data_IF_017220347920
#
_entry.id   IF_017220347920
#
_cell.length_a   1.000
_cell.length_b   1.000
_cell.length_c   1.000
_cell.angle_alpha   90.00
_cell.angle_beta   90.00
_cell.angle_gamma   90.00
#
_symmetry.space_group_name_H-M   'P 1'
#
loop_
_entity.id
_entity.type
_entity.pdbx_description
1 polymer ?
#
# COMPACT_ATOMS: atom_id res chain seq x y z
N UNK A 1 17.63 -5.98 -2.16
CA UNK A 1 16.40 -5.83 -3.39
C UNK A 1 15.23 -4.55 -3.23
N UNK A 2 15.29 -3.94 -1.87
CA UNK A 2 14.85 -2.63 -1.29
C UNK A 2 15.30 -1.51 -1.57
N UNK A 3 16.12 -1.19 -1.58
CA UNK A 3 17.18 -0.03 -1.68
C UNK A 3 17.47 -0.12 -3.06
N UNK A 4 17.38 -1.00 -3.66
CA UNK A 4 17.36 -0.99 -5.03
C UNK A 4 15.74 -0.37 -5.75
N UNK A 5 14.99 -0.58 -5.33
CA UNK A 5 13.37 -0.27 -5.77
C UNK A 5 13.19 1.00 -4.87
N UNK A 6 14.13 1.83 -3.98
CA UNK A 6 13.41 2.90 -3.62
C UNK A 6 14.27 4.41 -4.69
N UNK A 7 15.81 3.38 -5.09
CA UNK A 7 16.03 4.50 -5.40
C UNK A 7 15.66 4.35 -7.49
N UNK A 8 15.05 3.63 -7.66
CA UNK A 8 14.34 3.24 -9.10
C UNK A 8 12.94 4.41 -9.09
N UNK A 9 12.18 3.96 -7.96
CA UNK A 9 11.10 4.38 -7.61
C UNK A 9 11.26 6.04 -7.39
N UNK A 10 12.27 6.51 -6.87
CA UNK A 10 12.57 7.98 -6.87
C UNK A 10 12.51 8.27 -8.34
N UNK A 11 12.79 8.07 -9.38
CA UNK A 11 13.48 8.59 -10.47
C UNK A 11 12.49 8.14 -11.89
N UNK A 12 12.06 6.88 -11.82
CA UNK A 12 12.00 6.10 -13.04
C UNK A 12 9.87 6.08 -12.73
N UNK A 13 9.23 7.18 -13.82
CA UNK A 13 7.97 7.23 -13.83
C UNK A 13 6.89 5.53 -13.81
N UNK A 14 7.81 5.06 -14.82
CA UNK A 14 7.34 3.39 -15.11
C UNK A 14 7.20 2.95 -14.22
N UNK A 15 8.26 2.82 -13.61
CA UNK A 15 8.62 1.89 -12.59
C UNK A 15 7.65 2.31 -11.15
N UNK A 16 7.67 3.37 -10.87
CA UNK A 16 7.57 4.04 -9.65
C UNK A 16 4.98 3.82 -9.54
N UNK A 17 4.93 3.90 -10.81
CA UNK A 17 3.18 3.66 -11.18
C UNK A 17 3.86 1.87 -11.36
N UNK A 18 3.73 1.07 -11.59
CA UNK A 18 3.74 0.06 -11.38
C UNK A 18 3.99 -1.14 -9.99
N UNK A 19 4.60 -0.70 -9.34
CA UNK A 19 4.77 -0.75 -7.75
C UNK A 19 3.46 0.00 -7.25
N UNK A 20 3.22 1.24 -7.53
CA UNK A 20 2.00 2.00 -7.21
C UNK A 20 0.62 1.21 -7.54
N UNK A 21 0.96 0.34 -8.26
CA UNK A 21 -0.31 -0.77 -8.70
C UNK A 21 -0.66 -1.75 -7.28
N UNK A 22 0.28 -2.01 -6.93
CA UNK A 22 0.33 -3.23 -5.88
C UNK A 22 0.23 -2.97 -4.85
N UNK A 23 -0.21 -1.66 -4.44
CA UNK A 23 0.45 -0.99 -3.28
C UNK A 23 -1.34 -1.37 -1.93
N UNK A 24 -1.29 -1.70 -0.86
CA UNK A 24 -2.16 -1.47 0.36
C UNK A 24 -2.93 -0.21 0.32
N UNK A 25 -4.25 -0.63 0.17
CA UNK A 25 -5.13 0.65 0.42
C UNK A 25 -5.71 1.16 1.63
N UNK A 26 -4.70 2.73 1.51
CA UNK A 26 -4.98 3.35 3.49
C UNK A 26 -5.89 4.02 3.12
N UNK A 27 -5.94 4.86 1.87
CA UNK A 27 -7.29 6.11 1.85
C UNK A 27 -7.84 5.76 0.39
N UNK A 28 -9.05 5.85 0.34
CA UNK A 28 -10.23 5.74 -0.48
C UNK A 28 -11.09 6.10 -0.76
N UNK A 29 -10.91 7.15 -2.10
CA UNK A 29 -12.29 7.82 -1.98
C UNK A 29 -13.27 7.32 -3.28
N UNK A 30 -12.75 6.39 -3.96
CA UNK A 30 -13.84 5.94 -4.73
C UNK A 30 -13.89 4.30 -4.26
N UNK A 31 -13.77 3.93 -3.54
CA UNK A 31 -13.96 2.42 -2.40
C UNK A 31 -15.83 2.27 -2.70
N UNK A 32 -16.31 3.56 -2.23
CA UNK A 32 -17.88 3.12 -2.37
C UNK A 32 -18.74 2.80 -3.98
N UNK A 33 -18.02 2.75 -4.68
CA UNK A 33 -18.57 2.13 -5.70
C UNK A 33 -18.23 0.62 -5.94
N UNK A 34 -17.34 0.13 -4.87
CA UNK A 34 -17.10 -1.20 -5.30
C UNK A 34 -18.40 -2.07 -4.98
N UNK A 35 -19.70 -0.87 -3.96
CA UNK A 35 -20.76 -1.77 -3.64
C UNK A 35 -21.83 -1.62 -4.97
N UNK A 36 -21.68 -1.51 -6.24
CA UNK A 36 -22.54 -1.47 -7.03
C UNK A 36 -22.45 -2.91 -7.72
N UNK A 37 -21.61 -3.75 -7.20
CA UNK A 37 -21.28 -5.14 -7.64
C UNK A 37 -22.56 -6.35 -7.33
N UNK A 38 -22.49 -7.19 -7.78
CA UNK A 38 -23.22 -8.71 -7.56
C UNK A 38 -23.22 -8.70 -6.16
N UNK A 39 -24.06 -9.14 -5.28
CA UNK A 39 -23.95 -9.41 -3.86
C UNK A 39 -23.24 -10.54 -3.28
N UNK A 40 -23.28 -11.85 -4.71
CA UNK A 40 -22.99 -12.91 -4.70
C UNK A 40 -21.21 -12.81 -4.37
N UNK A 41 -20.56 -11.78 -4.90
CA UNK A 41 -19.08 -11.92 -5.04
C UNK A 41 -18.66 -10.37 -4.42
N UNK A 42 -19.92 -9.22 -4.13
CA UNK A 42 -19.08 -7.83 -3.49
C UNK A 42 -18.50 -8.13 -2.02
N UNK A 43 -19.27 -9.06 -1.56
CA UNK A 43 -18.27 -9.46 0.07
C UNK A 43 -17.43 -10.56 0.27
N UNK A 44 -17.01 -11.11 -0.89
CA UNK A 44 -16.10 -11.94 -0.65
C UNK A 44 -15.24 -11.21 -0.18
N UNK A 45 -13.95 -11.92 0.81
CA UNK A 45 -13.17 -10.76 0.82
C UNK A 45 -11.65 -10.36 0.23
N UNK A 46 -11.38 -11.46 -0.93
CA UNK A 46 -10.66 -11.35 -1.78
C UNK A 46 -11.10 -10.41 -3.07
N UNK A 47 -12.49 -10.32 -3.58
CA UNK A 47 -13.14 -9.20 -4.05
C UNK A 47 -12.99 -7.86 -3.95
N UNK A 48 -12.98 -7.75 -2.52
CA UNK A 48 -13.41 -6.67 -1.46
C UNK A 48 -12.11 -5.59 -2.29
N UNK A 49 -10.92 -6.94 -1.21
CA UNK A 49 -9.58 -5.95 -1.31
C UNK A 49 -9.47 -5.47 -2.96
N UNK A 50 -9.40 -6.32 -3.76
CA UNK A 50 -9.28 -6.62 -4.87
C UNK A 50 -10.31 -5.70 -5.79
N UNK A 51 -11.36 -5.01 -5.70
CA UNK A 51 -12.31 -4.19 -5.92
C UNK A 51 -11.40 -2.43 -5.70
N UNK A 52 -11.21 -2.75 -3.79
CA UNK A 52 -10.71 -1.78 -3.44
C UNK A 52 -9.12 -0.91 -4.11
N UNK A 53 -8.43 -1.97 -4.12
CA UNK A 53 -7.24 -1.52 -5.33
C UNK A 53 -7.40 -0.84 -6.49
N UNK A 54 -8.33 -2.08 -7.34
CA UNK A 54 -8.36 -0.91 -8.27
C UNK A 54 -9.01 -0.08 -8.56
N UNK A 55 -10.32 0.03 -8.05
CA UNK A 55 -10.87 1.86 -8.07
C UNK A 55 -9.70 2.72 -7.80
N UNK A 56 -8.70 2.66 -6.77
CA UNK A 56 -7.67 3.26 -5.86
C UNK A 56 -6.51 3.55 -7.38
N UNK A 57 -6.49 2.42 -7.84
CA UNK A 57 -5.55 2.82 -9.25
C UNK A 57 -6.13 2.92 -10.52
N UNK A 58 -7.69 3.50 -10.57
CA UNK A 58 -7.90 4.17 -11.59
C UNK A 58 -8.20 5.64 -11.06
N UNK A 59 -8.26 5.93 -10.06
CA UNK A 59 -8.16 7.21 -9.45
C UNK A 59 -6.58 7.52 -9.78
N UNK A 60 -5.88 7.07 -9.16
CA UNK A 60 -4.38 6.97 -9.22
C UNK A 60 -3.61 7.50 -10.98
N UNK A 61 -4.23 6.67 -12.14
CA UNK A 61 -4.45 6.97 -13.36
C UNK A 61 -4.79 8.47 -13.48
N UNK A 62 -6.36 8.26 -13.16
CA UNK A 62 -6.71 9.61 -13.84
C UNK A 62 -6.18 10.87 -13.28
N UNK A 63 -5.43 10.93 -12.25
CA UNK A 63 -4.73 11.90 -11.44
C UNK A 63 -3.32 12.19 -12.28
N UNK A 64 -2.49 11.21 -13.06
CA UNK A 64 -1.50 11.13 -13.51
C UNK A 64 -1.88 11.93 -15.44
N UNK A 65 -3.02 11.01 -15.80
CA UNK A 65 -3.25 11.61 -16.90
C UNK A 65 -4.11 13.14 -16.81
N UNK A 66 -4.47 13.75 -15.75
CA UNK A 66 -4.72 14.69 -15.95
C UNK A 66 -3.89 15.96 -15.89
N UNK A 67 -2.14 15.44 -15.59
CA UNK A 67 -1.20 16.18 -15.26
C UNK A 67 -0.41 15.59 -16.54
N UNK A 68 -0.93 14.72 -17.06
CA UNK A 68 0.55 14.30 -18.33
C UNK A 68 -0.25 13.46 -19.42
N UNK A 69 -1.02 14.06 -19.82
CA UNK A 69 -2.25 13.70 -20.80
C UNK A 69 -1.41 12.31 -22.00
N UNK A 70 -0.07 13.19 -22.15
CA UNK A 70 0.57 11.97 -23.60
C UNK A 70 0.54 10.67 -22.84
N UNK A 71 0.47 10.68 -21.80
CA UNK A 71 0.28 9.42 -20.77
C UNK A 71 -0.29 8.22 -21.00
N UNK A 72 -1.70 9.00 -21.37
CA UNK A 72 -2.99 8.72 -21.37
C UNK A 72 -2.57 7.11 -21.45
N UNK A 73 -2.69 6.35 -22.84
CA UNK A 73 -2.94 5.55 -23.64
C UNK A 73 -2.01 4.22 -22.79
N UNK A 74 -0.54 4.78 -22.29
CA UNK A 74 0.30 4.20 -21.63
C UNK A 74 -0.52 3.61 -20.44
N UNK A 75 -1.03 4.60 -19.37
CA UNK A 75 -1.10 4.18 -17.85
C UNK A 75 -2.32 3.43 -18.04
N UNK A 76 -2.92 3.69 -19.10
CA UNK A 76 -4.95 2.72 -18.98
C UNK A 76 -4.37 1.28 -19.67
N UNK A 77 -3.62 1.30 -20.90
CA UNK A 77 -2.96 -0.01 -21.11
C UNK A 77 -2.31 -1.28 -19.92
N UNK A 78 -1.42 -0.10 -19.19
CA UNK A 78 -1.05 -1.26 -17.59
C UNK A 78 -1.85 -1.32 -17.26
N UNK A 79 -2.92 -0.35 -16.91
CA UNK A 79 -3.96 -0.26 -15.74
C UNK A 79 -4.96 -1.68 -16.20
N UNK A 80 -5.18 -1.81 -16.92
CA UNK A 80 -5.68 -3.16 -17.71
C UNK A 80 -4.93 -4.67 -17.91
N UNK A 81 -3.78 -4.15 -18.29
CA UNK A 81 -3.20 -5.56 -17.95
C UNK A 81 -2.77 -6.06 -16.72
N UNK A 82 -2.67 -5.19 -15.67
CA UNK A 82 -2.51 -5.24 -14.07
C UNK A 82 -3.83 -6.26 -13.95
N UNK A 83 -5.25 -5.53 -13.97
CA UNK A 83 -6.67 -5.88 -13.93
C UNK A 83 -6.63 -7.62 -14.49
N UNK A 84 -6.35 -7.69 -15.54
CA UNK A 84 -6.50 -9.04 -16.01
C UNK A 84 -5.68 -10.02 -15.84
N UNK A 85 -4.07 -9.90 -14.90
CA UNK A 85 -3.00 -10.59 -14.32
C UNK A 85 -3.55 -11.12 -12.89
N UNK A 86 -4.43 -9.76 -12.51
CA UNK A 86 -4.76 -10.37 -11.44
C UNK A 86 -5.73 -11.35 -11.00
N UNK A 87 -6.33 -10.94 -11.93
CA UNK A 87 -8.09 -12.10 -12.31
C UNK A 87 -7.33 -13.56 -12.54
N UNK A 88 -6.55 -13.73 -13.38
CA UNK A 88 -5.73 -14.88 -13.92
C UNK A 88 -5.62 -15.16 -12.73
N UNK A 89 -4.43 -14.55 -12.33
CA UNK A 89 -3.58 -15.32 -11.32
C UNK A 89 -4.39 -15.53 -10.11
N UNK A 90 -5.30 -15.28 -9.80
CA UNK A 90 -6.32 -15.13 -8.84
C UNK A 90 -7.41 -16.78 -9.11
N UNK A 91 -7.53 -16.68 -10.11
CA UNK A 91 -8.69 -17.65 -11.05
C UNK A 91 -7.28 -19.26 -10.63
N UNK A 92 -6.63 -19.31 -11.18
CA UNK A 92 -5.34 -20.15 -11.36
C UNK A 92 -4.70 -20.55 -9.66
N UNK A 93 -4.78 -19.89 -8.92
CA UNK A 93 -4.37 -20.08 -7.66
C UNK A 93 -5.45 -20.47 -6.68
N UNK A 94 -6.68 -20.20 -6.88
CA UNK A 94 -7.66 -20.95 -6.01
C UNK A 94 -8.10 -22.09 -6.81
N UNK A 95 -8.54 -21.84 -8.23
CA UNK A 95 -8.94 -23.24 -8.53
C UNK A 95 -10.62 -23.27 -8.69
N UNK A 96 -11.14 -21.59 -8.28
CA UNK A 96 -12.14 -21.58 -8.44
C UNK A 96 -12.88 -21.60 -9.57
N UNK A 97 -14.06 -21.96 -10.10
CA UNK A 97 -15.18 -22.53 -11.10
C UNK A 97 -15.77 -21.39 -11.43
N UNK A 98 -15.62 -20.65 -13.06
CA UNK A 98 -16.36 -19.69 -13.20
C UNK A 98 -17.76 -19.42 -13.12
N UNK A 99 -18.59 -20.82 -12.42
CA UNK A 99 -20.22 -20.25 -12.73
C UNK A 99 -20.78 -19.64 -12.35
N UNK A 100 -20.82 -19.08 -12.04
CA UNK A 100 -21.55 -17.96 -11.32
C UNK A 100 -21.68 -16.35 -11.63
N UNK A 101 -20.23 -16.07 -11.63
CA UNK A 101 -20.36 -14.51 -11.80
C UNK A 101 -19.14 -14.00 -12.72
N UNK A 102 -19.18 -13.23 -13.49
CA UNK A 102 -18.29 -12.60 -14.66
C UNK A 102 -17.35 -11.80 -13.67
N UNK A 103 -16.21 -11.71 -13.50
CA UNK A 103 -15.69 -10.28 -12.50
C UNK A 103 -14.97 -9.49 -13.45
N UNK A 104 -14.63 -9.67 -14.79
CA UNK A 104 -14.19 -8.77 -15.79
C UNK A 104 -15.40 -7.73 -16.12
N UNK A 105 -16.79 -8.52 -15.74
CA UNK A 105 -18.33 -8.12 -16.24
C UNK A 105 -18.32 -6.87 -14.73
N UNK A 106 -18.52 -7.51 -13.53
CA UNK A 106 -18.68 -6.90 -12.53
C UNK A 106 -17.22 -5.43 -12.39
N UNK A 107 -15.79 -5.79 -12.59
CA UNK A 107 -15.25 -4.52 -12.43
C UNK A 107 -15.39 -3.22 -13.86
N UNK A 108 -15.79 -3.91 -14.77
CA UNK A 108 -16.13 -3.17 -16.06
C UNK A 108 -17.72 -1.75 -15.37
N UNK A 109 -18.38 -2.35 -14.93
CA UNK A 109 -19.67 -1.95 -14.10
C UNK A 109 -19.24 -0.45 -13.65
N UNK A 110 -17.85 -1.17 -12.47
CA UNK A 110 -17.37 -0.03 -11.63
C UNK A 110 -16.20 0.62 -11.81
N UNK A 111 -15.97 0.72 -12.98
CA UNK A 111 -15.21 1.39 -14.06
C UNK A 111 -16.45 2.74 -14.79
N UNK A 112 -16.75 1.95 -15.29
CA UNK A 112 -18.50 2.75 -15.97
C UNK A 112 -18.68 3.89 -14.70
N UNK A 113 -18.76 3.31 -13.67
CA UNK A 113 -19.62 4.48 -12.43
C UNK A 113 -18.60 5.18 -12.04
N UNK A 114 -17.32 4.76 -11.96
CA UNK A 114 -15.92 5.73 -11.70
C UNK A 114 -16.23 7.30 -13.02
N UNK A 115 -16.18 6.53 -14.17
CA UNK A 115 -16.26 7.42 -15.11
C UNK A 115 -17.47 8.72 -15.35
N UNK A 116 -18.85 7.71 -14.93
CA UNK A 116 -20.05 8.62 -15.03
C UNK A 116 -20.28 9.47 -13.85
N UNK A 117 -19.72 9.22 -12.41
CA UNK A 117 -19.85 10.04 -11.51
C UNK A 117 -19.01 10.56 -10.64
N UNK A 118 -17.57 9.74 -10.32
CA UNK A 118 -16.62 10.40 -9.77
C UNK A 118 -15.58 11.45 -11.06
N UNK A 119 -15.89 10.88 -12.15
CA UNK A 119 -14.84 11.81 -13.23
C UNK A 119 -15.76 12.34 -14.01
N UNK A 120 -16.63 12.75 -13.91
CA UNK A 120 -17.76 13.50 -14.86
C UNK A 120 -17.14 14.16 -15.46
N UNK A 121 -17.57 14.71 -16.90
CA UNK A 121 -16.65 15.56 -17.73
C UNK A 121 -15.48 15.95 -17.73
N UNK A 122 -14.52 15.19 -16.70
CA UNK A 122 -12.71 15.04 -17.07
C UNK A 122 -12.12 14.97 -18.95
N UNK A 123 -11.62 15.24 -19.30
CA UNK A 123 -11.35 15.16 -20.71
C UNK A 123 -10.62 13.59 -20.39
N UNK A 124 -10.22 13.04 -21.48
CA UNK A 124 -8.93 11.69 -21.31
C UNK A 124 -9.04 10.87 -20.65
N UNK A 125 -10.59 10.31 -20.30
CA UNK A 125 -10.57 9.17 -19.85
C UNK A 125 -10.28 8.08 -20.32
N UNK A 126 -9.78 6.69 -19.35
CA UNK A 126 -9.88 5.73 -19.82
C UNK A 126 -10.66 4.62 -20.43
N UNK A 127 -10.92 4.13 -21.47
CA UNK A 127 -11.85 2.74 -22.28
C UNK A 127 -12.22 2.15 -20.86
N UNK A 128 -13.58 2.33 -20.68
CA UNK A 128 -13.98 0.95 -19.11
C UNK A 128 -14.17 -0.05 -19.77
N UNK A 129 -13.87 -0.41 -20.88
CA UNK A 129 -14.56 -2.13 -21.83
C UNK A 129 -13.34 -2.43 -20.98
N UNK A 130 -12.96 -3.32 -20.12
CA UNK A 130 -11.66 -4.10 -19.80
C UNK A 130 -12.04 -5.40 -21.18
N UNK A 131 -13.45 -5.73 -21.19
CA UNK A 131 -13.55 -6.76 -21.73
C UNK A 131 -13.76 -6.59 -23.58
N UNK A 132 -13.56 -5.63 -24.24
CA UNK A 132 -13.08 -5.55 -25.83
C UNK A 132 -11.84 -5.39 -26.45
N UNK A 133 -10.84 -5.80 -25.43
CA UNK A 133 -9.39 -5.70 -25.82
C UNK A 133 -9.16 -7.51 -25.96
N UNK A 134 -9.55 -7.93 -27.19
CA UNK A 134 -9.48 -9.44 -27.77
C UNK A 134 -7.93 -9.88 -27.73
N UNK A 135 -6.99 -8.81 -26.86
CA UNK A 135 -5.95 -9.09 -26.94
C UNK A 135 -5.42 -10.10 -26.04
N UNK A 136 -4.48 -11.25 -26.27
CA UNK A 136 -3.79 -12.24 -25.40
C UNK A 136 -2.94 -11.30 -24.29
N UNK A 137 -2.94 -12.23 -23.29
CA UNK A 137 -2.52 -11.57 -22.04
C UNK A 137 -0.81 -11.12 -22.10
N UNK A 138 0.02 -12.03 -22.86
CA UNK A 138 0.92 -12.11 -22.97
C UNK A 138 1.24 -11.02 -24.05
N UNK A 139 0.33 -10.36 -25.11
CA UNK A 139 0.58 -9.66 -25.76
C UNK A 139 0.60 -7.97 -25.00
N UNK A 140 -0.39 -8.26 -24.03
CA UNK A 140 -0.58 -7.32 -23.39
C UNK A 140 0.76 -7.07 -22.45
N UNK A 141 1.46 -7.59 -21.56
CA UNK A 141 2.37 -7.84 -20.68
C UNK A 141 3.87 -7.33 -21.81
N UNK A 142 3.81 -7.48 -23.48
CA UNK A 142 4.97 -7.16 -23.89
C UNK A 142 4.90 -5.47 -24.33
N UNK A 143 3.56 -5.38 -24.88
CA UNK A 143 3.49 -4.02 -24.81
C UNK A 143 3.52 -3.23 -23.35
N UNK A 144 3.02 -3.43 -22.07
CA UNK A 144 3.63 -2.83 -21.07
C UNK A 144 4.95 -2.54 -20.88
N UNK A 145 5.81 -3.76 -21.14
CA UNK A 145 7.19 -3.59 -21.08
C UNK A 145 7.92 -2.89 -21.80
N UNK A 146 7.76 -2.53 -23.05
CA UNK A 146 8.51 -2.16 -24.42
C UNK A 146 8.10 -0.45 -23.71
N UNK A 147 6.39 0.03 -23.62
CA UNK A 147 6.19 1.31 -23.03
C UNK A 147 7.09 1.91 -21.85
N UNK A 148 7.46 0.53 -20.95
CA UNK A 148 7.84 0.88 -19.97
C UNK A 148 9.62 1.34 -19.80
N UNK A 149 10.27 0.73 -21.27
CA UNK A 149 11.85 1.22 -21.88
C UNK A 149 11.52 2.85 -22.20
N UNK A 150 10.95 2.85 -23.09
CA UNK A 150 10.36 4.00 -23.68
C UNK A 150 10.72 5.31 -23.11
N UNK A 151 9.11 5.38 -22.01
CA UNK A 151 9.42 6.31 -21.07
C UNK A 151 10.52 6.50 -20.46
N UNK A 152 10.83 5.72 -19.43
CA UNK A 152 12.35 5.56 -18.99
C UNK A 152 13.79 5.75 -19.39
N UNK A 153 13.42 5.70 -20.55
CA UNK A 153 15.00 5.70 -21.71
C UNK A 153 15.55 7.35 -21.50
N UNK A 154 14.64 8.23 -21.59
CA UNK A 154 15.40 9.50 -21.24
C UNK A 154 15.66 9.77 -20.26
N UNK A 155 15.08 9.81 -18.85
CA UNK A 155 15.76 9.59 -17.51
C UNK A 155 16.92 8.95 -17.59
N UNK A 156 17.06 7.63 -17.57
CA UNK A 156 18.09 6.98 -17.53
C UNK A 156 19.13 7.56 -18.02
N UNK A 157 19.18 7.63 -19.78
CA UNK A 157 19.78 8.33 -20.63
C UNK A 157 20.66 9.78 -19.84
N UNK A 158 19.87 10.64 -19.32
CA UNK A 158 19.90 11.52 -17.84
C UNK A 158 21.29 11.31 -16.91
N UNK A 159 20.54 9.93 -16.05
CA UNK A 159 21.34 9.38 -14.61
C UNK A 159 22.58 8.91 -15.41
N UNK A 160 22.64 8.51 -16.44
CA UNK A 160 24.04 7.35 -16.98
C UNK A 160 24.74 8.61 -17.50
N UNK A 161 24.18 9.69 -18.24
CA UNK A 161 25.68 10.34 -18.61
C UNK A 161 25.83 11.74 -18.02
N UNK A 162 25.37 11.64 -16.55
CA UNK A 162 25.76 13.04 -15.89
C UNK A 162 27.41 13.24 -15.83
N UNK A 163 28.15 14.46 -15.81
CA UNK A 163 29.29 14.65 -15.77
C UNK A 163 30.03 14.18 -14.25
N UNK A 164 29.55 13.69 -13.60
CA UNK A 164 29.81 13.06 -11.85
C UNK A 164 29.29 11.84 -11.24
N UNK A 165 29.49 10.95 -11.61
CA UNK A 165 29.32 9.47 -10.87
C UNK A 165 28.13 9.55 -9.23
N UNK A 166 27.29 9.40 -9.28
CA UNK A 166 26.36 9.04 -8.23
C UNK A 166 26.33 8.07 -7.21
N UNK A 167 26.60 7.54 -6.20
CA UNK A 167 26.58 6.11 -5.46
C UNK A 167 25.41 4.93 -6.48
N UNK A 168 24.24 5.73 -6.38
CA UNK A 168 23.52 5.00 -7.18
C UNK A 168 23.18 4.66 -8.70
N UNK A 169 24.66 5.54 -9.20
CA UNK A 169 24.59 4.97 -10.73
C UNK A 169 24.53 3.93 -11.44
N UNK A 170 25.00 3.23 -10.58
CA UNK A 170 25.15 1.29 -10.92
C UNK A 170 23.66 1.02 -10.87
N UNK A 171 22.68 1.13 -10.37
CA UNK A 171 21.83 0.55 -9.62
C UNK A 171 20.75 1.11 -10.96
N UNK A 172 21.20 2.35 -11.63
CA UNK A 172 20.25 2.49 -12.64
C UNK A 172 21.07 1.90 -13.99
N UNK A 173 22.29 1.82 -14.13
CA UNK A 173 23.26 1.22 -15.15
C UNK A 173 22.48 -0.26 -15.22
N UNK A 174 23.05 -0.76 -14.22
CA UNK A 174 22.13 -2.44 -13.94
C UNK A 174 20.46 -2.68 -14.78
N UNK A 175 19.89 -1.21 -13.97
CA UNK A 175 18.33 -1.86 -14.74
C UNK A 175 18.01 -1.40 -15.93
N UNK A 176 18.56 -0.40 -16.35
CA UNK A 176 18.66 -0.25 -17.95
C UNK A 176 19.60 -1.15 -18.80
N UNK A 177 20.14 -2.03 -18.60
CA UNK A 177 20.96 -3.54 -18.63
C UNK A 177 20.01 -4.38 -19.15
N UNK A 178 18.88 -4.83 -17.89
CA UNK A 178 18.61 -5.16 -17.58
C UNK A 178 17.14 -5.40 -18.62
N UNK A 179 17.13 -4.12 -18.43
CA UNK A 179 15.41 -3.58 -19.57
C UNK A 179 15.92 -3.23 -20.93
N UNK A 180 16.75 -3.37 -21.26
CA UNK A 180 16.97 -3.03 -22.53
C UNK A 180 17.41 -4.44 -23.18
N UNK A 181 17.87 -5.04 -22.71
CA UNK A 181 18.35 -6.96 -23.31
C UNK A 181 16.53 -7.40 -23.04
N UNK A 182 15.80 -7.15 -22.66
CA UNK A 182 14.04 -7.19 -22.45
C UNK A 182 13.52 -6.55 -23.52
N UNK A 183 13.81 -5.48 -23.45
CA UNK A 183 13.34 -4.74 -24.68
C UNK A 183 13.60 -5.04 -26.08
N UNK A 184 14.86 -5.43 -26.02
CA UNK A 184 15.76 -5.50 -27.59
C UNK A 184 15.15 -6.61 -28.14
N UNK A 185 15.00 -7.55 -27.17
CA UNK A 185 14.43 -9.22 -27.51
C UNK A 185 12.84 -9.14 -27.92
N UNK A 186 11.97 -8.16 -27.54
CA UNK A 186 10.66 -8.14 -27.45
C UNK A 186 10.25 -7.98 -28.69
N UNK A 187 10.90 -6.30 -29.18
CA UNK A 187 10.84 -5.39 -30.38
C UNK A 187 11.45 -5.98 -31.73
N UNK A 188 12.63 -6.74 -31.47
CA UNK A 188 12.86 -7.40 -32.92
C UNK A 188 11.63 -8.36 -32.92
N UNK A 189 11.29 -9.54 -32.09
CA UNK A 189 10.11 -10.55 -32.33
C UNK A 189 9.32 -9.79 -32.71
N UNK A 190 8.37 -8.46 -32.43
CA UNK A 190 7.25 -8.14 -32.07
C UNK A 190 7.16 -6.71 -33.00
N UNK A 191 8.59 -6.71 -34.52
CA UNK A 191 8.52 -5.15 -34.32
C UNK A 191 7.42 -4.63 -34.73
N UNK A 192 6.06 -4.51 -35.94
CA UNK A 192 4.90 -4.00 -35.83
C UNK A 192 4.07 -3.50 -34.81
N UNK A 193 4.06 -4.35 -33.97
CA UNK A 193 3.32 -4.47 -32.70
C UNK A 193 4.48 -3.07 -31.75
N UNK A 194 5.93 -2.59 -31.96
CA UNK A 194 6.47 -1.85 -31.10
C UNK A 194 6.35 -0.47 -32.51
N UNK A 195 6.43 -0.31 -33.40
CA UNK A 195 5.84 0.83 -34.68
C UNK A 195 4.03 1.60 -34.07
N UNK A 196 3.63 0.64 -33.24
CA UNK A 196 2.04 1.21 -33.08
C UNK A 196 2.05 1.82 -31.70
N UNK A 197 3.42 1.77 -31.05
CA UNK A 197 3.62 2.53 -30.12
C UNK A 197 4.16 3.75 -30.17
N UNK A 198 3.48 4.87 -30.16
CA UNK A 198 4.01 5.64 -30.95
C UNK A 198 5.65 6.36 -30.06
N UNK A 199 5.36 6.57 -28.50
CA UNK A 199 6.88 6.79 -27.43
C UNK A 199 7.90 6.08 -28.02
N UNK A 200 7.23 4.89 -28.45
CA UNK A 200 9.13 3.64 -28.71
C UNK A 200 9.07 3.83 -30.22
N UNK A 201 8.81 4.44 -31.44
CA UNK A 201 8.86 4.49 -32.55
C UNK A 201 10.61 4.65 -32.71
N UNK A 202 11.06 5.63 -32.24
CA UNK A 202 12.43 5.32 -32.57
C UNK A 202 13.34 4.21 -31.50
N UNK A 203 13.11 3.84 -31.30
CA UNK A 203 13.80 2.61 -30.45
C UNK A 203 13.42 1.26 -31.26
N UNK A 204 12.19 1.21 -31.77
CA UNK A 204 12.41 0.06 -31.99
C UNK A 204 12.83 -0.70 -33.77
N UNK A 205 13.58 0.05 -34.22
CA UNK A 205 15.00 -0.14 -35.28
C UNK A 205 15.99 -0.18 -34.12
N UNK A 206 16.28 0.82 -33.50
CA UNK A 206 17.94 1.19 -32.92
C UNK A 206 17.32 1.19 -31.29
N UNK A 207 17.60 -0.31 -30.10
CA UNK A 207 16.91 0.11 -29.43
C UNK A 207 17.72 0.70 -27.91
N UNK A 208 18.84 1.49 -28.55
CA UNK A 208 20.17 2.12 -28.36
C UNK A 208 20.57 3.42 -28.69
N UNK A 209 19.70 4.11 -28.95
CA UNK A 209 20.06 5.34 -30.15
C UNK A 209 21.08 6.32 -29.17
N UNK A 210 21.42 6.56 -28.26
CA UNK A 210 22.49 7.09 -27.71
C UNK A 210 23.76 6.33 -27.46
N UNK A 211 23.08 5.00 -27.59
CA UNK A 211 24.56 3.89 -26.92
C UNK A 211 25.20 4.28 -25.75
N UNK A 212 24.37 3.83 -24.81
CA UNK A 212 24.48 4.17 -22.90
C UNK A 212 24.78 3.13 -22.62
N UNK A 213 24.68 1.82 -23.37
CA UNK A 213 25.36 0.62 -23.32
C UNK A 213 27.15 0.69 -23.01
N UNK A 214 27.47 1.58 -23.94
CA UNK A 214 28.87 2.13 -24.31
C UNK A 214 29.35 3.48 -23.50
N UNK A 215 28.48 4.30 -23.28
CA UNK A 215 28.89 6.09 -23.43
C UNK A 215 28.42 5.97 -21.40
N UNK A 216 27.25 5.19 -21.10
CA UNK A 216 27.46 5.17 -19.43
C UNK A 216 28.44 5.51 -18.77
N UNK A 217 28.69 7.39 -17.96
CA UNK A 217 29.83 7.08 -17.38
C UNK A 217 29.79 6.18 -16.12
N UNK A 218 28.69 5.04 -16.00
CA UNK A 218 28.83 4.54 -14.65
C UNK A 218 28.62 3.19 -15.03
N UNK A 219 28.89 2.71 -15.83
CA UNK A 219 29.62 1.76 -16.30
C UNK A 219 30.77 1.56 -15.51
N UNK A 220 30.08 0.35 -14.44
CA UNK A 220 31.81 0.03 -13.59
C UNK A 220 32.79 0.25 -13.97
N UNK A 221 33.73 0.84 -13.57
CA UNK A 221 35.43 0.70 -14.04
C UNK A 221 35.10 -0.65 -12.83
N UNK A 222 35.58 -2.07 -14.07
CA UNK A 222 36.22 -3.14 -13.07
C UNK A 222 37.11 -2.64 -12.95
N UNK A 223 36.84 -3.11 -11.06
CA UNK A 223 37.74 -2.11 -10.50
C UNK A 223 39.13 -2.72 -10.65
N UNK A 224 39.95 -1.48 -11.12
CA UNK A 224 41.27 -1.80 -10.91
C UNK A 224 41.88 -2.90 -10.81
N UNK A 225 42.69 -3.92 -11.63
CA UNK A 225 43.42 -4.90 -11.28
C UNK A 225 44.61 -4.40 -10.72
N UNK A 226 44.80 -3.76 -9.73
CA UNK A 226 46.16 -3.10 -9.28
C UNK A 226 46.30 -3.10 -7.56
N UNK A 227 45.20 -3.86 -6.80
CA UNK A 227 45.63 -4.37 -5.47
C UNK A 227 45.05 -5.36 -5.35
N UNK A 228 45.63 -5.84 -5.59
CA UNK A 228 45.42 -7.82 -5.07
C UNK A 228 45.50 -7.65 -3.69
N UNK A 229 44.39 -8.87 -2.88
CA UNK A 229 44.83 -10.15 -2.34
C UNK A 229 43.17 -10.71 -3.25
N UNK A 230 43.02 -11.80 -3.44
CA UNK A 230 43.91 -12.93 -3.33
C UNK A 230 44.18 -14.02 -4.36
N UNK A 231 45.14 -14.63 -4.33
CA UNK A 231 45.21 -15.60 -4.61
C UNK A 231 44.99 -15.96 -6.49
N UNK A 232 45.91 -16.93 -6.85
CA UNK A 232 45.46 -17.72 -8.29
C UNK A 232 44.95 -19.42 -8.04
N UNK A 233 44.02 -19.49 -8.89
CA UNK A 233 43.45 -20.34 -9.60
C UNK A 233 44.16 -21.70 -9.11
N UNK A 234 45.45 -22.00 -9.42
CA UNK A 234 45.95 -23.08 -9.36
C UNK A 234 46.47 -23.48 -7.79
N UNK A 235 46.84 -21.77 -7.33
CA UNK A 235 46.39 -22.24 -5.49
C UNK A 235 45.39 -22.67 -4.84
N UNK A 236 44.25 -21.87 -5.23
CA UNK A 236 43.31 -21.82 -5.18
C UNK A 236 42.86 -24.03 -4.98
N UNK A 237 43.09 -24.18 -6.15
CA UNK A 237 43.30 -26.06 -6.16
C UNK A 237 44.02 -26.54 -5.60
N UNK A 238 45.32 -26.21 -5.33
CA UNK A 238 45.91 -26.53 -3.81
C UNK A 238 45.56 -26.55 -2.73
N UNK A 239 45.00 -25.68 -2.43
CA UNK A 239 44.51 -25.70 -1.18
C UNK A 239 43.09 -26.28 -1.02
N UNK A 240 42.48 -26.38 -1.98
CA UNK A 240 41.02 -27.21 -1.91
C UNK A 240 41.62 -28.72 -1.96
N UNK A 241 42.80 -29.23 -2.12
CA UNK A 241 42.95 -30.91 -1.92
C UNK A 241 43.55 -30.74 -0.61
N UNK A 242 44.32 -29.66 -0.48
CA UNK A 242 44.88 -29.80 1.25
C UNK A 242 43.92 -29.51 2.25
N UNK A 243 42.93 -29.18 1.68
CA UNK A 243 41.49 -29.18 2.76
C UNK A 243 40.48 -30.36 2.69
N UNK A 244 40.72 -31.24 1.87
CA UNK A 244 39.87 -32.75 1.95
C UNK A 244 40.49 -33.79 3.11
N UNK A 245 41.56 -33.46 3.32
CA UNK A 245 41.79 -34.54 4.38
C UNK A 245 41.19 -34.25 6.13
N UNK A 246 40.87 -33.05 6.15
CA UNK A 246 40.78 -32.96 7.75
C UNK A 246 39.11 -32.49 7.43
N UNK A 247 38.16 -33.10 7.43
CA UNK A 247 37.36 -32.57 7.61
C UNK A 247 36.19 -34.15 7.05
N UNK A 248 37.09 -35.40 8.39
CA UNK A 248 35.88 -36.25 8.55
C UNK A 248 34.82 -35.52 9.10
N UNK A 249 33.43 -35.68 8.12
CA UNK A 249 32.03 -35.18 9.24
C UNK A 249 31.87 -36.58 10.27
N UNK A 250 32.52 -35.46 11.28
CA UNK A 250 31.71 -36.22 12.46
C UNK A 250 29.85 -35.45 12.85
N UNK A 251 29.14 -36.96 12.28
CA UNK A 251 27.94 -35.97 12.46
C UNK A 251 27.36 -36.01 14.80
N UNK A 252 27.69 -34.29 14.72
CA UNK A 252 27.55 -33.68 15.43
C UNK A 252 26.31 -33.23 15.58
N UNK A 253 25.12 -34.08 16.13
CA UNK A 253 23.85 -33.45 15.92
C UNK A 253 23.78 -32.51 16.99
N UNK A 254 22.84 -31.73 16.17
CA UNK A 254 22.47 -29.92 16.47
C UNK A 254 21.23 -29.89 17.97
N UNK A 255 22.00 -30.61 18.68
CA UNK A 255 21.18 -29.57 20.26
C UNK A 255 20.96 -28.04 19.97
N UNK A 256 19.68 -28.22 19.81
CA UNK A 256 18.53 -27.35 20.12
C UNK A 256 19.05 -26.50 21.46
N UNK A 257 19.71 -25.27 21.24
CA UNK A 257 19.78 -24.83 22.80
C UNK A 257 18.85 -24.83 23.85
N UNK A 258 18.51 -25.69 25.13
CA UNK A 258 17.70 -25.69 25.55
C UNK A 258 17.29 -23.86 26.64
N UNK A 259 16.34 -23.78 26.26
CA UNK A 259 15.88 -22.13 26.64
C UNK A 259 15.80 -22.02 28.08
N UNK A 260 16.88 -21.60 28.54
CA UNK A 260 17.65 -21.31 29.80
C UNK A 260 17.45 -20.31 30.46
N UNK A 261 16.54 -19.95 31.62
CA UNK A 261 16.01 -18.38 32.14
C UNK A 261 17.65 -17.28 32.16
N UNK A 262 18.39 -17.76 31.57
CA UNK A 262 19.51 -16.62 31.60
C UNK A 262 19.96 -15.81 30.16
N UNK A 263 18.92 -16.41 29.20
CA UNK A 263 19.33 -15.93 27.71
C UNK A 263 18.20 -14.55 28.16
N UNK A 264 18.73 -13.52 26.89
CA UNK A 264 18.58 -12.55 26.96
C UNK A 264 17.13 -11.87 25.86
N UNK A 265 16.53 -13.08 25.01
CA UNK A 265 15.27 -13.58 24.48
C UNK A 265 14.38 -13.30 25.45
N UNK A 266 14.68 -14.31 27.06
CA UNK A 266 13.66 -14.46 27.62
C UNK A 266 13.37 -12.83 28.03
N UNK A 267 14.06 -12.13 28.70
CA UNK A 267 13.93 -10.50 28.84
C UNK A 267 12.97 -10.00 28.65
N UNK A 268 13.18 -10.28 26.95
CA UNK A 268 12.02 -9.42 26.27
C UNK A 268 10.71 -10.39 25.93
N UNK A 269 10.88 -11.12 26.11
CA UNK A 269 9.50 -12.14 26.46
C UNK A 269 8.55 -11.98 27.54
N UNK A 270 9.08 -11.65 28.58
CA UNK A 270 8.87 -11.23 29.77
C UNK A 270 8.66 -10.15 30.31
N UNK A 271 8.62 -8.95 29.22
CA UNK A 271 8.62 -7.59 29.12
C UNK A 271 7.30 -7.63 28.08
N UNK A 272 6.85 -8.48 26.81
CA UNK A 272 5.73 -8.45 25.87
C UNK A 272 4.64 -9.00 27.17
N UNK A 273 4.99 -10.34 27.84
CA UNK A 273 3.65 -10.60 28.42
C UNK A 273 3.32 -9.58 29.31
N UNK A 274 4.67 -9.00 30.43
CA UNK A 274 3.51 -8.13 31.26
C UNK A 274 3.00 -7.17 30.77
N UNK A 275 3.35 -6.50 29.23
CA UNK A 275 2.34 -5.37 28.78
C UNK A 275 1.41 -6.09 28.22
N UNK A 276 1.16 -6.91 27.79
CA UNK A 276 0.08 -8.39 27.46
C UNK A 276 -1.25 -7.97 28.61
N UNK A 277 -0.46 -7.81 29.86
CA UNK A 277 -1.80 -8.21 30.88
C UNK A 277 -1.97 -7.23 31.45
N UNK A 278 -1.00 -5.59 30.96
CA UNK A 278 -1.50 -4.37 31.42
C UNK A 278 -2.21 -4.15 30.26
N UNK A 279 -2.50 -4.64 29.30
CA UNK A 279 -3.39 -3.95 28.10
C UNK A 279 -4.69 -4.14 28.18
N UNK A 280 -4.61 -5.79 28.95
CA UNK A 280 -5.76 -6.71 29.14
C UNK A 280 -6.67 -6.40 30.44
N UNK A 281 -5.81 -6.09 31.80
CA UNK A 281 -6.21 -4.90 32.59
C UNK A 281 -6.76 -4.14 32.05
N UNK A 282 -6.15 -2.68 31.68
CA UNK A 282 -7.04 -1.88 30.98
C UNK A 282 -8.18 -2.14 30.02
N UNK A 283 -8.31 -2.88 29.48
CA UNK A 283 -9.59 -3.50 28.54
C UNK A 283 -10.69 -3.43 29.68
N UNK A 284 -10.24 -4.52 30.57
CA UNK A 284 -11.04 -5.09 31.71
C UNK A 284 -11.97 -3.90 32.38
N UNK A 285 -10.73 -3.04 32.73
CA UNK A 285 -11.07 -1.65 33.47
C UNK A 285 -11.95 -0.98 32.57
N UNK A 286 -11.67 -0.68 31.59
CA UNK A 286 -12.90 0.20 30.60
C UNK A 286 -14.30 -0.57 30.62
N UNK A 287 -14.42 -2.41 30.30
CA UNK A 287 -15.28 -2.82 30.29
C UNK A 287 -16.12 -3.65 31.08
N UNK A 288 -16.30 -3.53 32.61
CA UNK A 288 -16.24 -4.36 33.35
C UNK A 288 -17.24 -3.14 34.39
N UNK A 289 -18.24 -2.96 35.09
CA UNK A 289 -18.84 -2.01 35.69
C UNK A 289 -18.04 -2.23 37.02
N UNK A 290 -16.91 -2.18 36.70
CA UNK A 290 -15.87 -2.44 37.91
C UNK A 290 -15.31 -0.82 39.04
N UNK A 291 -15.79 0.36 38.07
CA UNK A 291 -16.26 1.71 38.54
C UNK A 291 -17.65 1.83 40.04
N UNK A 292 -18.36 1.15 39.26
CA UNK A 292 -19.61 0.74 40.41
C UNK A 292 -19.47 0.06 41.64
N UNK A 293 -18.85 -1.24 41.42
CA UNK A 293 -18.18 -2.31 42.60
C UNK A 293 -17.04 -1.56 43.67
N UNK A 294 -16.16 -0.68 43.22
CA UNK A 294 -15.24 -0.27 44.30
C UNK A 294 -16.01 0.69 44.79
N UNK A 295 -16.51 1.98 44.22
CA UNK A 295 -17.56 2.99 45.21
C UNK A 295 -18.73 2.20 46.09
N UNK A 296 -19.29 1.10 45.78
CA UNK A 296 -19.98 0.66 46.84
C UNK A 296 -19.53 -0.25 48.10
N UNK A 297 -18.23 -0.52 47.92
CA UNK A 297 -17.05 -1.57 48.61
C UNK A 297 -16.56 -0.77 49.68
N UNK A 298 -16.49 0.64 49.26
CA UNK A 298 -15.50 1.82 49.34
C UNK A 298 -16.36 2.59 50.60
N UNK A 299 -17.88 2.84 50.32
CA UNK A 299 -18.75 3.77 50.53
C UNK A 299 -19.32 3.44 52.51
N UNK A 300 -18.74 2.25 52.75
CA UNK A 300 -19.27 1.84 54.20
C UNK A 300 -17.92 2.32 54.78
N UNK A 301 -17.66 3.46 55.61
CA UNK A 301 -17.06 3.72 57.21
C UNK A 301 -16.91 5.20 57.22
N UNK A 302 -17.86 5.71 58.35
CA UNK A 302 -17.92 7.06 58.97
C UNK A 302 -17.86 8.56 58.08
N UNK A 303 -18.98 9.13 58.43
CA UNK A 303 -19.38 10.36 59.27
C UNK A 303 -18.35 10.93 59.96
N UNK A 304 -18.25 12.48 59.20
CA UNK A 304 -17.97 13.59 59.90
C UNK A 304 -18.16 14.37 58.95
N UNK A 305 -19.56 14.93 58.77
CA UNK A 305 -19.92 16.18 58.85
C UNK A 305 -19.76 17.23 59.42
N UNK A 306 -18.89 18.25 59.03
CA UNK A 306 -18.87 19.67 58.77
C UNK A 306 -18.78 20.69 58.03
N UNK A 307 -19.52 21.82 58.15
CA UNK A 307 -20.02 22.16 57.15
C UNK A 307 -18.81 22.98 56.33
N UNK A 308 -18.55 23.44 55.04
CA UNK A 308 -17.88 24.79 54.56
C UNK A 308 -18.79 24.53 53.01
N UNK A 309 -19.79 25.94 52.60
CA UNK A 309 -20.41 26.17 51.74
C UNK A 309 -19.54 27.13 50.64
N UNK A 310 -18.88 26.88 49.41
CA UNK A 310 -18.94 27.61 48.70
C UNK A 310 -18.21 26.31 47.21
N UNK A 311 -19.07 26.03 45.73
CA UNK A 311 -19.09 26.81 44.96
C UNK A 311 -17.59 27.80 43.98
N UNK A 312 -17.40 27.86 43.12
CA UNK A 312 -16.54 27.97 42.20
C UNK A 312 -15.00 27.42 42.27
N UNK A 313 -14.47 26.63 41.25
CA UNK A 313 -14.43 27.51 39.60
C UNK A 313 -14.43 26.52 38.37
N UNK A 314 -14.66 27.07 37.19
CA UNK A 314 -14.37 28.39 36.76
C UNK A 314 -14.71 28.36 35.26
N UNK A 315 -15.12 29.82 34.73
CA UNK A 315 -14.96 29.99 33.16
C UNK A 315 -15.44 31.52 33.32
N UNK A 316 -13.92 32.27 33.16
CA UNK A 316 -13.72 33.47 32.76
C UNK A 316 -14.02 33.82 31.36
N UNK A 317 -14.86 34.92 31.29
CA UNK A 317 -14.63 36.15 30.19
C UNK A 317 -15.45 37.16 29.92
N UNK A 318 -15.33 38.07 30.36
CA UNK A 318 -15.55 39.76 29.85
C UNK A 318 -17.21 39.69 29.39
N UNK A 319 -17.58 40.75 29.88
CA UNK A 319 -18.12 42.04 29.78
C UNK A 319 -18.38 42.48 28.51
N UNK A 320 -20.01 42.79 28.06
CA UNK A 320 -20.43 44.22 28.86
C UNK A 320 -21.45 44.50 27.83
N UNK A 321 -22.33 45.17 28.84
CA UNK A 321 -23.52 46.35 28.81
C UNK A 321 -25.39 45.87 27.73
N UNK A 322 -26.00 46.01 29.12
CA UNK A 322 -27.16 46.56 28.47
C UNK A 322 -28.56 45.81 27.89
N UNK A 323 -29.37 45.74 28.52
CA UNK A 323 -30.66 46.42 28.46
C UNK A 323 -31.94 45.92 29.62
N UNK A 324 -32.12 46.84 29.85
CA UNK A 324 -32.78 46.88 31.35
C UNK A 324 -34.34 46.03 30.93
N UNK A 325 -34.71 45.94 32.05
CA UNK A 325 -36.07 45.96 32.52
C UNK A 325 -37.93 45.36 32.32
N UNK A 326 -38.24 44.48 33.15
CA UNK A 326 -39.52 44.56 33.99
C UNK A 326 -40.24 43.58 33.76
N UNK A 327 -40.44 43.55 35.37
CA UNK A 327 -41.31 43.40 36.08
C UNK A 327 -41.84 41.68 35.90
N UNK A 328 -41.54 41.23 37.44
CA UNK A 328 -41.95 40.51 38.74
C UNK A 328 -43.85 40.96 38.63
N UNK A 329 -44.37 39.82 38.86
CA UNK A 329 -45.54 39.74 39.36
C UNK A 329 -46.40 38.08 39.56
N UNK A 330 -46.30 37.14 40.53
CA UNK A 330 -46.96 37.06 41.32
C UNK A 330 -48.36 36.03 41.29
N UNK A 331 -48.37 34.77 41.20
CA UNK A 331 -49.58 34.10 41.73
C UNK A 331 -49.26 33.07 42.11
N UNK A 332 -49.29 32.81 43.52
CA UNK A 332 -49.91 32.03 44.19
C UNK A 332 -49.87 30.65 43.99
N UNK A 333 -48.95 29.24 44.88
CA UNK A 333 -49.66 27.84 44.75
C UNK A 333 -51.04 28.16 45.75
N UNK A 334 -51.99 26.96 45.08
CA UNK A 334 -52.82 25.95 46.45
C UNK A 334 -53.09 24.91 45.92
N UNK A 335 -52.65 23.70 46.68
CA UNK A 335 -52.76 22.66 46.50
C UNK A 335 -53.90 21.72 47.61
N UNK A 336 -54.68 21.61 47.57
CA UNK A 336 -55.79 21.34 48.68
C UNK A 336 -56.22 19.52 48.10
N UNK A 337 -55.88 18.91 48.97
CA UNK A 337 -56.08 16.95 49.45
C UNK A 337 -57.19 16.63 50.16
N UNK A 338 -58.24 15.93 50.15
CA UNK A 338 -58.37 15.18 50.70
C UNK A 338 -59.54 14.43 50.19
N UNK A 339 -59.35 13.13 50.59
CA UNK A 339 -59.99 12.04 50.64
C UNK A 339 -61.22 11.87 51.74
N UNK A 340 -62.18 11.13 50.65
CA UNK A 340 -62.65 9.97 51.11
C UNK A 340 -63.89 9.43 50.68
N UNK A 341 -64.17 7.90 50.56
CA UNK A 341 -65.28 7.14 50.18
C UNK A 341 -66.88 7.66 50.97
N UNK A 342 -68.16 7.35 50.34
CA UNK A 342 -68.86 6.28 49.95
C UNK A 342 -70.07 6.03 49.28
N UNK A 343 -70.31 5.49 48.87
CA UNK A 343 -71.83 4.69 48.57
C UNK A 343 -73.17 5.23 48.34
N UNK A 344 -73.65 4.99 47.12
CA UNK A 344 -74.99 4.83 46.58
C UNK A 344 -75.87 6.03 46.47
N UNK A 345 -76.54 6.16 45.84
CA UNK A 345 -78.01 5.43 45.53
C UNK A 345 -78.47 5.38 44.04
#
# INVERSE_FOLDING_TARGET
MEERNEVLKRKLSSFDFDLKLNNSVANCEYCSVCEIVDEKIRNEPWFKIFCYQFVRNVQTVYEIIRISTHLREKHCKTLTYWIREKIKNFYEKNKVDMKNVNVISELSKVWEEINSSKCKGQPNLCESSISKQSKNLEEMKREKIMSAYCENYDTLKNLLTKPYTTSDCYIYYSYFKDSFDEFSKIATENNKKCLEIKECLRFCHNADPNNLIKVANCKVVQMSKDNNEYIEKEKCDTLKDQAVPEKTCETREFRISEFTFSDNRAIILILFSLWGIFLSFLFLYKMTPFRAWISNKLGKKKIIRDNFNEQSDDETFDVDYETADRNMQNTEYNIIYNSDWNSSQ
#
